data_IF_232246730066
#
_entry.id   IF_232246730066
#
_cell.length_a   1.000
_cell.length_b   1.000
_cell.length_c   1.000
_cell.angle_alpha   90.00
_cell.angle_beta   90.00
_cell.angle_gamma   90.00
#
_symmetry.space_group_name_H-M   'P 1'
#
loop_
_entity.id
_entity.type
_entity.pdbx_description
1 polymer ?
#
# COMPACT_ATOMS: atom_id res chain seq x y z
N UNK A 1 -8.74 2.57 -14.40
CA UNK A 1 -8.23 2.16 -13.59
C UNK A 1 -9.16 1.40 -12.89
N UNK A 2 -9.03 -0.33 -12.66
CA UNK A 2 -10.16 -0.90 -11.66
C UNK A 2 -9.99 -0.16 -10.59
N UNK A 3 -11.33 -0.04 -9.98
CA UNK A 3 -10.61 0.34 -8.18
C UNK A 3 -10.80 -0.68 -7.53
N UNK A 4 -9.37 -1.52 -7.19
CA UNK A 4 -9.12 -2.36 -6.56
C UNK A 4 -9.06 -2.18 -4.86
N UNK A 5 -9.29 -0.64 -4.61
CA UNK A 5 -9.83 -0.22 -3.33
C UNK A 5 -10.60 0.77 -3.45
N UNK A 6 -11.91 0.26 -2.28
CA UNK A 6 -12.97 1.13 -2.20
C UNK A 6 -13.01 1.50 -1.29
N UNK A 7 -14.32 2.72 -0.96
CA UNK A 7 -14.49 3.33 0.22
C UNK A 7 -15.97 2.47 0.72
N UNK A 8 -15.57 2.26 1.94
CA UNK A 8 -17.06 1.73 2.28
C UNK A 8 -17.29 3.12 3.48
N UNK A 9 -18.45 4.19 2.49
CA UNK A 9 -18.86 5.35 2.82
C UNK A 9 -18.96 5.70 5.14
N UNK A 10 -19.48 4.58 4.66
CA UNK A 10 -20.78 4.11 6.18
C UNK A 10 -19.70 4.48 7.72
N UNK A 11 -18.42 4.14 7.60
CA UNK A 11 -17.31 2.96 7.90
C UNK A 11 -16.31 4.48 8.33
N UNK A 12 -16.19 5.51 7.48
CA UNK A 12 -15.33 6.87 7.83
C UNK A 12 -15.80 7.64 9.03
N UNK A 13 -14.61 7.84 9.41
CA UNK A 13 -14.68 8.91 11.13
C UNK A 13 -13.75 9.57 10.95
N UNK A 14 -13.42 10.08 9.68
CA UNK A 14 -12.42 11.27 9.68
C UNK A 14 -11.16 11.75 10.57
N UNK A 15 -10.56 10.36 10.72
CA UNK A 15 -9.31 10.28 11.63
C UNK A 15 -8.32 10.66 10.90
N UNK A 16 -7.87 11.03 9.72
CA UNK A 16 -7.13 11.26 8.84
C UNK A 16 -5.81 10.02 8.76
N UNK A 17 -6.09 8.81 9.89
CA UNK A 17 -5.18 8.15 9.92
C UNK A 17 -4.55 7.62 8.39
N UNK A 18 -5.63 7.04 7.25
CA UNK A 18 -5.18 6.59 6.10
C UNK A 18 -4.73 7.84 5.03
N UNK A 19 -4.40 9.03 5.40
CA UNK A 19 -3.96 9.99 4.79
C UNK A 19 -2.58 10.37 5.13
N UNK A 20 -2.26 10.27 6.44
CA UNK A 20 -0.75 10.34 7.05
C UNK A 20 0.22 9.36 6.52
N UNK A 21 -0.59 7.78 6.66
CA UNK A 21 0.36 6.76 6.19
C UNK A 21 0.55 6.44 4.48
N UNK A 22 -0.26 7.44 4.03
CA UNK A 22 -0.24 7.39 2.25
C UNK A 22 0.88 8.19 1.71
N UNK A 23 2.24 6.99 1.68
CA UNK A 23 3.36 7.71 0.71
C UNK A 23 3.41 8.21 -0.09
N UNK A 24 2.19 8.32 -1.04
CA UNK A 24 2.60 9.33 -2.07
C UNK A 24 0.88 10.09 -2.12
N UNK A 25 0.98 10.40 -0.33
CA UNK A 25 -0.63 11.14 -0.44
C UNK A 25 -1.91 11.26 -1.55
N UNK A 26 -2.16 10.16 -2.15
CA UNK A 26 -3.14 9.95 -3.13
C UNK A 26 -4.54 9.64 -2.35
N UNK A 27 -4.52 10.51 -1.30
CA UNK A 27 -5.88 10.22 -0.66
C UNK A 27 -6.58 11.66 -0.84
N UNK A 28 -8.03 12.21 -1.26
CA UNK A 28 -8.71 13.28 -0.76
C UNK A 28 -9.53 13.28 0.38
N UNK A 29 -9.62 14.56 0.72
CA UNK A 29 -10.76 14.45 1.75
C UNK A 29 -11.42 15.46 1.20
N UNK A 30 -12.77 15.17 1.22
CA UNK A 30 -14.02 16.12 0.81
C UNK A 30 -14.95 15.22 1.40
N UNK A 31 -16.08 16.03 1.56
CA UNK A 31 -17.80 16.03 2.06
C UNK A 31 -17.67 14.92 3.12
N UNK A 32 -16.60 15.37 4.00
CA UNK A 32 -16.29 14.72 5.37
C UNK A 32 -15.89 12.80 5.24
N UNK A 33 -15.10 12.85 4.43
CA UNK A 33 -14.90 11.24 3.84
C UNK A 33 -13.39 11.64 3.01
N UNK A 34 -12.57 9.97 3.27
CA UNK A 34 -11.38 9.62 2.23
C UNK A 34 -11.38 9.46 1.84
N UNK A 35 -10.90 9.70 -0.19
CA UNK A 35 -11.47 8.97 -0.93
C UNK A 35 -9.87 8.71 -1.73
N UNK A 36 -9.70 7.77 -1.89
CA UNK A 36 -8.49 7.06 -2.92
C UNK A 36 -8.69 8.05 -4.32
N UNK A 37 -7.66 8.40 -4.58
CA UNK A 37 -7.04 9.09 -5.82
C UNK A 37 -6.95 8.27 -6.83
N UNK A 38 -7.61 7.18 -7.59
CA UNK A 38 -6.89 6.35 -8.49
C UNK A 38 -5.45 6.53 -9.52
N UNK A 39 -5.87 7.29 -10.12
CA UNK A 39 -4.34 8.08 -10.66
C UNK A 39 -3.40 7.94 -10.28
N UNK A 40 -3.22 8.83 -8.71
CA UNK A 40 -1.98 8.50 -8.14
C UNK A 40 -2.06 7.63 -7.62
N UNK A 41 -2.80 6.67 -7.08
CA UNK A 41 -2.33 5.50 -5.66
C UNK A 41 -1.80 4.74 -6.56
N UNK A 42 -0.87 4.28 -5.80
CA UNK A 42 0.00 3.11 -6.00
C UNK A 42 0.00 1.65 -5.51
N UNK A 43 -1.46 1.38 -5.05
CA UNK A 43 -1.97 0.46 -4.46
C UNK A 43 -1.21 -0.51 -3.69
N UNK A 44 -0.49 -0.12 -2.81
CA UNK A 44 0.20 -0.40 -1.72
C UNK A 44 -0.22 -0.77 -0.73
N UNK A 45 -2.04 -0.71 -0.13
CA UNK A 45 -2.97 -1.22 0.96
C UNK A 45 -2.65 -0.89 2.26
N UNK A 46 -1.30 -0.09 2.32
CA UNK A 46 -1.35 0.79 3.81
C UNK A 46 -2.62 1.67 4.14
N UNK A 47 -3.26 1.98 3.39
CA UNK A 47 -4.63 2.73 3.59
C UNK A 47 -5.55 1.54 4.47
N UNK A 48 -5.68 0.96 3.96
CA UNK A 48 -6.83 -0.27 3.78
C UNK A 48 -6.26 -0.88 5.18
N UNK A 49 -4.78 -1.18 5.75
CA UNK A 49 -3.83 -1.85 6.87
C UNK A 49 -4.39 -1.01 7.94
N UNK A 50 -4.52 -0.10 7.92
CA UNK A 50 -3.80 1.33 8.86
C UNK A 50 -5.31 1.96 9.58
N UNK A 51 -6.36 1.69 8.51
CA UNK A 51 -7.70 1.84 9.18
C UNK A 51 -8.20 1.24 9.91
N UNK A 52 -8.79 2.14 11.60
CA UNK A 52 -9.36 1.44 12.27
C UNK A 52 -11.11 1.03 12.28
N UNK A 53 -11.38 1.64 11.28
CA UNK A 53 -12.75 1.50 11.13
C UNK A 53 -13.44 0.97 10.41
N UNK A 54 -11.91 0.05 9.68
CA UNK A 54 -12.65 -0.93 8.12
C UNK A 54 -13.54 -0.20 7.31
N UNK A 55 -12.87 1.37 7.01
CA UNK A 55 -13.67 1.79 6.04
C UNK A 55 -12.84 1.75 4.62
N UNK A 56 -11.80 1.13 4.66
CA UNK A 56 -11.16 0.86 2.70
C UNK A 56 -11.37 -0.63 2.75
N UNK A 57 -11.88 -0.94 1.84
CA UNK A 57 -12.03 -2.98 1.03
C UNK A 57 -11.20 -2.77 0.02
N UNK A 58 -11.16 -4.11 0.19
CA UNK A 58 -10.55 -4.78 -1.66
C UNK A 58 -11.74 -5.02 -2.22
N UNK A 59 -11.65 -4.92 -3.56
CA UNK A 59 -12.37 -5.57 -4.19
C UNK A 59 -12.52 -7.05 -4.59
N UNK A 60 -13.58 -7.36 -3.93
CA UNK A 60 -13.77 -9.28 -3.83
C UNK A 60 -13.89 -9.85 -5.65
N UNK A 61 -12.89 -10.71 -6.08
CA UNK A 61 -13.09 -11.37 -7.33
C UNK A 61 -13.66 -13.15 -7.51
N UNK A 62 -14.26 -12.88 -5.95
CA UNK A 62 -14.81 -14.67 -6.01
C UNK A 62 -15.57 -14.78 -7.01
N UNK A 63 -16.80 -14.05 -7.36
CA UNK A 63 -18.20 -14.42 -7.99
C UNK A 63 -17.30 -14.24 -9.57
N UNK A 64 -16.44 -13.45 -9.99
CA UNK A 64 -15.27 -13.77 -11.14
C UNK A 64 -14.69 -14.89 -11.36
N UNK A 65 -14.04 -15.26 -10.41
CA UNK A 65 -13.97 -16.98 -10.15
C UNK A 65 -14.62 -18.42 -10.30
N UNK A 66 -15.61 -17.59 -9.85
CA UNK A 66 -17.43 -18.77 -9.46
C UNK A 66 -17.56 -18.68 -11.17
N UNK A 67 -17.91 -17.52 -11.71
CA UNK A 67 -18.17 -17.72 -13.48
C UNK A 67 -17.15 -18.14 -14.26
N UNK A 68 -15.62 -18.17 -14.00
CA UNK A 68 -14.44 -19.49 -14.61
C UNK A 68 -15.00 -20.94 -14.30
N UNK A 69 -14.62 -21.01 -13.27
CA UNK A 69 -15.51 -22.48 -13.01
C UNK A 69 -16.70 -23.22 -13.31
N UNK A 70 -17.66 -21.91 -13.63
CA UNK A 70 -19.15 -22.13 -14.14
C UNK A 70 -18.43 -22.59 -15.93
N UNK A 71 -17.65 -22.55 -16.28
CA UNK A 71 -17.41 -22.24 -17.82
C UNK A 71 -16.41 -24.14 -18.40
N UNK A 72 -16.51 -24.00 -19.30
CA UNK A 72 -15.70 -25.18 -20.08
C UNK A 72 -14.61 -25.33 -20.00
N UNK A 73 -14.12 -24.59 -20.11
CA UNK A 73 -12.21 -24.39 -20.10
C UNK A 73 -11.68 -24.55 -18.36
N UNK A 74 -10.34 -25.36 -18.29
CA UNK A 74 -9.85 -25.52 -17.14
C UNK A 74 -8.85 -24.61 -16.84
N UNK A 75 -9.27 -24.52 -14.86
CA UNK A 75 -9.12 -23.19 -14.46
C UNK A 75 -7.92 -23.42 -13.79
N UNK A 76 -6.83 -23.21 -13.80
CA UNK A 76 -5.85 -23.03 -12.82
C UNK A 76 -4.95 -22.11 -12.26
N UNK A 77 -4.79 -22.56 -10.71
CA UNK A 77 -4.45 -21.90 -9.95
C UNK A 77 -2.96 -21.43 -10.14
N UNK A 78 -2.60 -20.12 -10.02
CA UNK A 78 -0.86 -20.04 -9.55
C UNK A 78 -1.06 -19.12 -8.79
N UNK A 79 -0.52 -20.05 -7.00
CA UNK A 79 -0.46 -19.85 -5.59
C UNK A 79 1.01 -19.22 -5.50
N UNK A 80 0.80 -17.93 -5.23
CA UNK A 80 2.18 -17.42 -4.75
C UNK A 80 2.54 -18.00 -3.27
N UNK A 81 3.85 -18.31 -3.25
CA UNK A 81 4.89 -19.14 -2.31
C UNK A 81 5.01 -18.30 -1.06
N UNK A 82 3.94 -17.04 -0.91
CA UNK A 82 3.85 -16.76 0.88
C UNK A 82 2.72 -17.57 1.22
N UNK A 83 1.88 -18.13 0.57
CA UNK A 83 0.78 -19.16 1.29
C UNK A 83 1.24 -19.88 2.53
N UNK A 84 2.68 -20.47 2.40
CA UNK A 84 2.69 -21.29 3.80
C UNK A 84 3.37 -20.54 5.09
N UNK A 85 3.51 -18.97 4.97
CA UNK A 85 3.06 -17.94 5.96
C UNK A 85 1.91 -17.59 6.27
N UNK A 86 1.23 -17.54 5.30
CA UNK A 86 -0.49 -17.78 5.75
C UNK A 86 -0.85 -18.87 5.96
N UNK A 87 -0.76 -19.99 5.83
CA UNK A 87 -1.71 -21.05 6.14
C UNK A 87 -1.03 -21.93 7.19
N UNK A 88 -0.18 -21.77 8.51
CA UNK A 88 0.61 -22.13 8.98
C UNK A 88 0.11 -23.81 9.08
N UNK A 89 1.10 -24.59 8.67
CA UNK A 89 1.74 -25.81 8.50
C UNK A 89 0.52 -26.67 7.35
N UNK A 90 0.38 -25.76 6.28
CA UNK A 90 -0.32 -26.21 5.02
C UNK A 90 0.66 -26.30 3.41
N UNK A 91 0.62 -27.35 3.18
CA UNK A 91 1.63 -27.48 1.88
C UNK A 91 0.95 -27.76 1.01
N UNK A 92 1.73 -27.50 -0.47
CA UNK A 92 1.11 -27.27 -1.47
C UNK A 92 -0.04 -28.38 -2.18
N UNK A 93 0.24 -29.61 -1.85
CA UNK A 93 -0.63 -30.87 -1.87
C UNK A 93 -2.22 -30.27 -1.32
N UNK A 94 -1.96 -30.41 -0.26
CA UNK A 94 -3.27 -30.16 0.44
C UNK A 94 -3.85 -28.79 0.20
N UNK A 95 -3.60 -27.48 0.11
CA UNK A 95 -4.01 -26.37 -1.02
C UNK A 95 -4.13 -27.31 -2.30
N UNK A 96 -3.74 -27.68 -2.46
CA UNK A 96 -4.08 -28.47 -4.34
C UNK A 96 -5.59 -29.57 -4.61
N UNK A 97 -5.22 -29.91 -3.00
CA UNK A 97 -6.74 -31.01 -2.88
C UNK A 97 -7.68 -30.00 -2.07
N UNK A 98 -7.99 -28.55 -1.75
CA UNK A 98 -8.58 -27.83 -1.10
C UNK A 98 -9.08 -27.07 -2.36
N UNK A 99 -8.56 -26.36 -3.45
CA UNK A 99 -8.42 -26.06 -4.29
C UNK A 99 -9.57 -26.56 -5.10
N UNK A 100 -9.16 -28.34 -5.56
CA UNK A 100 -9.83 -29.34 -6.37
C UNK A 100 -11.71 -29.20 -5.94
N UNK A 101 -11.65 -29.26 -4.40
CA UNK A 101 -12.34 -29.22 -4.07
C UNK A 101 -13.95 -28.06 -4.52
N UNK A 102 -13.50 -26.90 -4.63
CA UNK A 102 -14.04 -25.62 -5.28
C UNK A 102 -13.77 -25.69 -6.65
N UNK A 103 -13.54 -26.40 -7.31
CA UNK A 103 -13.72 -26.54 -9.15
C UNK A 103 -12.38 -26.60 -9.85
N UNK A 104 -11.38 -25.92 -9.10
CA UNK A 104 -10.06 -25.65 -9.83
C UNK A 104 -10.01 -26.99 -10.48
N UNK A 105 -9.29 -26.86 -11.60
CA UNK A 105 -8.69 -28.24 -12.38
C UNK A 105 -7.06 -28.61 -11.54
N UNK A 106 -6.08 -27.53 -11.42
CA UNK A 106 -4.88 -27.57 -10.55
C UNK A 106 -4.49 -26.69 -10.18
N UNK A 107 -3.57 -26.97 -9.46
CA UNK A 107 -2.87 -25.90 -8.66
C UNK A 107 -1.81 -25.91 -8.56
N UNK A 108 -1.07 -24.48 -8.70
CA UNK A 108 0.71 -24.25 -9.73
C UNK A 108 1.49 -23.69 -8.26
N UNK A 109 2.56 -23.90 -7.73
CA UNK A 109 3.33 -22.24 -7.80
C UNK A 109 3.34 -21.47 -8.44
N UNK A 110 3.41 -19.85 -8.05
CA UNK A 110 3.57 -19.12 -8.92
C UNK A 110 5.09 -19.25 -8.76
N UNK A 111 6.11 -19.50 -7.71
CA UNK A 111 7.65 -19.87 -7.74
C UNK A 111 8.13 -20.65 -8.71
N UNK A 112 7.82 -21.20 -9.53
CA UNK A 112 7.97 -21.33 -11.14
C UNK A 112 8.26 -20.48 -12.21
N UNK A 113 6.95 -19.54 -12.16
CA UNK A 113 7.02 -18.00 -12.58
C UNK A 113 8.63 -17.34 -11.84
N UNK A 114 8.50 -17.41 -10.68
CA UNK A 114 9.82 -16.65 -10.17
C UNK A 114 11.30 -17.59 -10.65
N UNK A 115 11.27 -18.71 -11.03
CA UNK A 115 12.39 -19.44 -11.45
C UNK A 115 12.71 -18.36 -12.87
N UNK A 116 11.47 -18.64 -14.05
CA UNK A 116 11.68 -17.92 -14.84
C UNK A 116 12.23 -16.44 -15.10
N UNK A 117 11.44 -15.85 -14.65
CA UNK A 117 12.26 -14.09 -13.88
C UNK A 117 13.66 -13.92 -13.60
N UNK A 118 13.76 -15.21 -12.22
CA UNK A 118 15.22 -14.93 -12.08
C UNK A 118 15.97 -15.14 -13.02
N UNK A 119 15.83 -16.39 -13.64
CA UNK A 119 16.82 -16.65 -15.39
C UNK A 119 16.96 -15.58 -16.16
N UNK A 120 16.18 -14.86 -16.25
CA UNK A 120 15.70 -13.90 -17.04
C UNK A 120 16.61 -12.27 -16.58
N UNK A 121 16.29 -11.91 -15.28
CA UNK A 121 17.27 -11.26 -15.11
C UNK A 121 19.01 -11.86 -15.01
N UNK A 122 18.92 -13.02 -14.77
CA UNK A 122 20.26 -13.56 -14.63
C UNK A 122 20.96 -12.62 -16.29
N UNK A 123 20.09 -13.43 -16.99
CA UNK A 123 20.67 -13.16 -18.58
C UNK A 123 20.49 -11.92 -18.93
N UNK A 124 19.82 -10.73 -18.60
CA UNK A 124 19.42 -9.37 -19.03
C UNK A 124 20.94 -9.02 -18.05
N UNK A 125 21.13 -9.28 -17.16
CA UNK A 125 22.72 -8.69 -16.25
C UNK A 125 23.95 -9.19 -17.07
N UNK A 126 23.89 -10.35 -17.92
CA UNK A 126 25.14 -10.86 -18.75
C UNK A 126 25.08 -10.27 -19.86
N UNK A 127 23.68 -9.46 -20.70
CA UNK A 127 23.89 -9.08 -22.10
C UNK A 127 23.34 -7.20 -22.21
N UNK A 128 23.26 -7.02 -21.25
CA UNK A 128 22.94 -6.04 -20.73
C UNK A 128 23.96 -4.77 -19.71
N UNK A 129 25.17 -4.13 -20.25
CA UNK A 129 25.55 -2.93 -19.67
C UNK A 129 25.07 -1.79 -19.20
N UNK A 130 23.90 -1.82 -17.85
CA UNK A 130 22.97 -1.01 -17.23
C UNK A 130 23.82 -0.96 -16.54
N UNK A 131 23.87 0.53 -15.78
CA UNK A 131 24.48 0.89 -14.72
C UNK A 131 23.72 0.43 -13.20
N UNK A 132 22.45 0.59 -13.27
CA UNK A 132 21.15 0.40 -12.16
C UNK A 132 20.80 -0.41 -13.28
N UNK A 133 19.76 -1.89 -12.28
CA UNK A 133 18.89 -2.19 -12.63
C UNK A 133 17.59 -2.09 -11.37
N UNK A 134 16.11 -1.96 -11.55
CA UNK A 134 15.98 -2.16 -10.29
C UNK A 134 15.03 -2.96 -11.00
N UNK A 135 14.37 -4.14 -10.13
CA UNK A 135 13.81 -5.36 -10.20
C UNK A 135 12.25 -4.65 -10.71
N UNK A 136 11.20 -5.49 -11.84
CA UNK A 136 10.17 -5.31 -11.74
C UNK A 136 8.85 -6.27 -11.50
N UNK A 137 9.63 -7.18 -10.42
CA UNK A 137 8.35 -7.75 -9.93
C UNK A 137 7.21 -7.49 -9.10
N UNK A 138 7.55 -6.39 -8.42
CA UNK A 138 6.27 -5.46 -7.73
C UNK A 138 5.65 -4.52 -8.07
N UNK A 139 4.21 -4.81 -8.52
CA UNK A 139 3.76 -3.63 -9.48
C UNK A 139 3.43 -2.06 -8.61
N UNK A 140 3.08 -2.43 -7.73
CA UNK A 140 3.34 -0.91 -6.87
C UNK A 140 4.37 0.01 -6.65
N UNK A 141 5.91 -0.61 -6.95
CA UNK A 141 7.14 -0.09 -7.53
C UNK A 141 7.08 0.09 -9.02
N UNK A 142 6.51 -0.70 -9.52
CA UNK A 142 6.15 -0.21 -11.09
C UNK A 142 5.48 1.44 -10.98
N UNK A 143 4.36 0.97 -10.41
CA UNK A 143 3.19 2.60 -10.33
C UNK A 143 3.94 3.41 -9.60
N UNK A 144 4.88 3.31 -8.29
CA UNK A 144 5.55 4.54 -8.18
C UNK A 144 6.21 5.37 -8.92
N UNK A 145 7.15 4.01 -9.74
CA UNK A 145 7.99 4.89 -10.62
C UNK A 145 7.44 5.35 -11.85
N UNK A 146 6.74 4.89 -12.61
CA UNK A 146 5.48 5.06 -13.18
C UNK A 146 4.95 6.28 -13.18
N UNK A 147 4.44 6.72 -12.25
CA UNK A 147 3.39 7.97 -11.67
C UNK A 147 4.09 8.99 -10.80
N UNK A 148 5.46 8.73 -10.07
CA UNK A 148 5.64 9.80 -9.20
C UNK A 148 7.52 10.14 -9.90
N UNK A 149 7.73 8.77 -10.42
CA UNK A 149 9.16 8.94 -10.31
C UNK A 149 9.71 8.77 -12.08
N UNK A 150 8.75 9.09 -13.04
CA UNK A 150 9.33 8.58 -14.51
C UNK A 150 10.84 8.90 -14.71
N UNK A 151 11.29 9.65 -14.12
CA UNK A 151 12.84 10.23 -14.38
C UNK A 151 14.00 8.29 -14.84
N UNK A 152 12.66 7.35 -13.45
CA UNK A 152 13.71 6.54 -13.14
C UNK A 152 13.28 5.27 -13.56
N UNK A 153 12.54 5.25 -14.77
CA UNK A 153 11.70 4.11 -16.00
C UNK A 153 12.98 3.06 -16.39
N UNK A 154 14.07 4.17 -16.95
CA UNK A 154 14.86 3.82 -17.67
C UNK A 154 16.15 2.48 -16.61
N UNK A 155 15.74 3.24 -15.40
CA UNK A 155 16.86 1.76 -14.64
C UNK A 155 15.77 0.64 -14.09
N UNK A 156 14.40 0.94 -14.38
CA UNK A 156 13.59 -0.29 -14.48
C UNK A 156 13.23 -1.49 -15.28
N UNK A 157 13.78 -2.88 -14.82
CA UNK A 157 13.96 -3.93 -15.49
C UNK A 157 12.66 -4.10 -16.78
N UNK A 158 12.84 -4.70 -17.81
CA UNK A 158 11.69 -4.56 -18.61
C UNK A 158 11.33 -5.97 -18.69
N UNK A 159 11.03 -6.20 -17.49
CA UNK A 159 10.55 -8.09 -17.08
C UNK A 159 9.09 -7.79 -16.72
N UNK A 160 8.79 -9.06 -17.44
CA UNK A 160 7.16 -9.69 -15.85
C UNK A 160 7.43 -10.10 -14.89
N UNK A 161 6.40 -9.47 -14.62
CA UNK A 161 6.05 -10.39 -13.04
C UNK A 161 6.15 -12.19 -12.84
N UNK A 162 6.34 -12.65 -11.51
CA UNK A 162 6.59 -13.62 -11.13
C UNK A 162 5.23 -14.33 -11.72
N UNK A 163 3.96 -13.74 -11.53
CA UNK A 163 2.67 -13.64 -11.56
C UNK A 163 2.26 -14.52 -13.07
N UNK A 164 2.79 -12.83 -14.35
CA UNK A 164 2.49 -13.12 -15.36
C UNK A 164 3.01 -14.12 -15.93
N UNK A 165 4.41 -14.42 -15.77
CA UNK A 165 5.45 -15.52 -16.13
C UNK A 165 4.93 -16.55 -16.02
N UNK A 166 4.65 -17.15 -14.86
CA UNK A 166 3.83 -18.11 -14.57
C UNK A 166 2.23 -19.22 -15.31
N UNK A 167 1.88 -17.58 -15.34
CA UNK A 167 -0.10 -17.83 -16.19
C UNK A 167 0.24 -17.84 -17.52
N UNK A 168 1.64 -16.96 -18.21
CA UNK A 168 1.97 -17.32 -19.08
C UNK A 168 2.34 -18.77 -19.67
N UNK A 169 2.80 -19.89 -18.68
CA UNK A 169 3.52 -20.56 -19.07
C UNK A 169 2.04 -21.96 -19.05
N UNK A 170 1.65 -21.64 -18.07
CA UNK A 170 0.38 -22.43 -18.12
C UNK A 170 -0.54 -22.39 -19.11
N UNK A 171 -0.70 -21.16 -19.54
CA UNK A 171 -1.56 -21.11 -21.14
C UNK A 171 -0.22 -21.00 -22.32
N UNK A 172 0.37 -21.77 -22.29
CA UNK A 172 1.45 -22.14 -22.98
C UNK A 172 1.27 -23.70 -23.15
N UNK A 173 1.41 -24.37 -22.02
CA UNK A 173 0.94 -25.84 -21.75
C UNK A 173 -0.05 -26.21 -22.23
N UNK A 174 -1.25 -25.44 -22.12
CA UNK A 174 -3.14 -25.65 -21.88
C UNK A 174 -3.57 -24.57 -22.46
N UNK A 175 -3.95 -24.27 -23.89
CA UNK A 175 -3.74 -23.18 -24.60
C UNK A 175 -5.20 -22.19 -24.13
N UNK A 176 -6.17 -23.28 -23.78
CA UNK A 176 -7.33 -22.93 -23.47
C UNK A 176 -7.83 -22.80 -21.48
N UNK A 177 -6.58 -22.56 -21.46
CA UNK A 177 -6.67 -22.79 -19.82
C UNK A 177 -7.58 -20.91 -19.18
N UNK A 178 -7.91 -21.13 -18.10
CA UNK A 178 -8.33 -19.91 -17.78
C UNK A 178 -7.19 -20.03 -16.26
N UNK A 179 -6.28 -18.60 -15.89
CA UNK A 179 -5.71 -18.54 -14.92
C UNK A 179 -5.90 -17.61 -13.67
N UNK A 180 -6.11 -18.05 -12.56
CA UNK A 180 -6.10 -17.52 -11.29
C UNK A 180 -5.15 -17.39 -10.30
N UNK A 181 -4.44 -16.07 -10.43
CA UNK A 181 -3.87 -15.74 -8.85
C UNK A 181 -4.33 -15.79 -7.77
N UNK A 182 -3.97 -16.21 -6.90
CA UNK A 182 -4.06 -16.49 -5.16
C UNK A 182 -2.95 -15.82 -4.51
N UNK A 183 -3.09 -14.93 -3.68
CA UNK A 183 -1.52 -14.21 -3.51
C UNK A 183 -2.02 -12.81 -2.46
N UNK A 184 -1.17 -12.85 -1.32
CA UNK A 184 -1.36 -11.27 -0.43
C UNK A 184 -1.33 -10.25 -1.29
N UNK A 185 -1.79 -9.70 -2.60
CA UNK A 185 -1.17 -8.60 -2.70
C UNK A 185 -2.25 -7.70 -3.52
N UNK A 186 -2.73 -6.51 -3.35
CA UNK A 186 -4.03 -6.20 -3.64
C UNK A 186 -3.58 -5.39 -5.45
N UNK A 187 -2.10 -5.18 -5.52
CA UNK A 187 -1.64 -4.20 -6.50
C UNK A 187 -1.91 -5.28 -7.63
N UNK A 188 -1.98 -6.57 -7.50
CA UNK A 188 -1.83 -8.09 -8.51
C UNK A 188 -3.24 -7.76 -9.22
N UNK A 189 -4.43 -7.21 -8.43
CA UNK A 189 -5.60 -7.19 -9.54
C UNK A 189 -5.40 -6.29 -10.52
N UNK A 190 -5.21 -5.04 -10.14
CA UNK A 190 -4.99 -3.79 -10.79
C UNK A 190 -3.88 -4.54 -12.08
N UNK A 191 -2.64 -5.21 -11.64
CA UNK A 191 -1.51 -5.69 -13.01
C UNK A 191 -2.23 -6.86 -13.99
N UNK A 192 -3.32 -7.77 -13.25
CA UNK A 192 -3.83 -8.64 -14.20
C UNK A 192 -4.71 -8.19 -15.06
N UNK A 193 -5.20 -7.11 -15.28
CA UNK A 193 -6.69 -6.28 -15.46
C UNK A 193 -5.65 -5.21 -16.82
N UNK A 194 -4.58 -4.39 -16.21
CA UNK A 194 -3.63 -3.74 -16.83
C UNK A 194 -2.66 -4.60 -18.28
N UNK A 195 -2.39 -5.83 -17.97
CA UNK A 195 -1.83 -6.74 -18.86
C UNK A 195 -3.43 -7.72 -19.41
N UNK A 196 -3.99 -7.32 -20.01
CA UNK A 196 -5.35 -8.48 -20.40
C UNK A 196 -5.14 -9.52 -21.11
N UNK A 197 -5.57 -10.55 -20.67
CA UNK A 197 -5.30 -11.53 -21.42
C UNK A 197 -4.59 -13.05 -20.68
N UNK A 198 -3.53 -12.30 -20.21
CA UNK A 198 -2.25 -13.39 -19.21
C UNK A 198 -2.78 -13.93 -17.91
N UNK A 199 -3.63 -12.57 -17.12
CA UNK A 199 -4.52 -13.46 -15.61
C UNK A 199 -5.73 -13.12 -15.99
N UNK A 200 -6.70 -14.22 -15.61
CA UNK A 200 -8.13 -13.78 -15.93
C UNK A 200 -8.39 -13.70 -14.14
N UNK A 201 -8.19 -14.20 -13.50
CA UNK A 201 -8.98 -13.55 -11.80
C UNK A 201 -7.26 -13.83 -10.99
N UNK A 202 -7.88 -12.33 -9.97
CA UNK A 202 -6.45 -12.55 -8.70
C UNK A 202 -7.65 -12.67 -7.61
N UNK A 203 -7.40 -13.69 -7.08
CA UNK A 203 -7.86 -13.74 -5.08
C UNK A 203 -6.71 -12.96 -4.39
N UNK A 204 -7.06 -12.53 -3.34
CA UNK A 204 -6.33 -12.47 -2.35
C UNK A 204 -6.50 -13.61 -1.52
N UNK A 205 -5.56 -13.82 -0.13
CA UNK A 205 -6.02 -14.86 0.91
C UNK A 205 -7.13 -14.86 1.79
N UNK A 206 -7.34 -13.73 1.92
CA UNK A 206 -9.03 -13.37 2.53
C UNK A 206 -9.93 -13.82 1.87
N UNK A 207 -9.90 -13.63 0.60
CA UNK A 207 -11.07 -14.15 -0.50
C UNK A 207 -11.09 -15.46 -0.67
N UNK A 208 -9.72 -15.87 -0.37
CA UNK A 208 -9.63 -17.69 -0.73
C UNK A 208 -10.60 -17.90 0.77
N UNK A 209 -9.76 -17.65 1.91
CA UNK A 209 -9.86 -18.22 3.21
C UNK A 209 -11.59 -18.12 3.38
N UNK A 210 -12.27 -17.04 3.23
CA UNK A 210 -13.66 -16.85 3.28
C UNK A 210 -14.90 -17.61 2.39
N UNK A 211 -13.68 -17.86 1.14
CA UNK A 211 -14.32 -18.86 0.31
C UNK A 211 -14.34 -20.23 1.15
N UNK A 212 -13.31 -20.54 1.58
CA UNK A 212 -13.09 -22.39 2.01
C UNK A 212 -14.12 -22.20 3.23
N UNK A 213 -14.44 -21.29 3.89
CA UNK A 213 -15.08 -21.47 5.08
C UNK A 213 -16.04 -21.29 4.55
N UNK A 214 -17.01 -20.59 3.91
CA UNK A 214 -18.13 -20.70 3.32
C UNK A 214 -18.76 -21.98 2.35
N UNK A 215 -18.00 -23.06 1.73
CA UNK A 215 -18.48 -24.34 1.48
C UNK A 215 -17.76 -25.65 2.48
N UNK A 216 -17.37 -24.92 3.73
CA UNK A 216 -16.73 -26.24 4.73
C UNK A 216 -15.84 -26.96 4.47
N UNK A 217 -14.96 -26.52 3.58
CA UNK A 217 -13.50 -27.00 3.21
C UNK A 217 -12.33 -26.60 4.32
N UNK A 218 -11.94 -27.72 4.92
CA UNK A 218 -10.63 -27.61 5.49
C UNK A 218 -9.64 -28.21 5.11
N UNK A 219 -8.44 -26.80 5.38
CA UNK A 219 -7.17 -27.19 4.77
C UNK A 219 -6.51 -27.84 6.21
N UNK A 220 -5.99 -29.17 5.15
CA UNK A 220 -5.27 -30.21 5.82
C UNK A 220 -3.66 -29.54 6.31
N UNK A 221 -3.14 -30.04 8.05
CA UNK A 221 -2.27 -29.87 7.70
C UNK A 221 -1.18 -30.80 7.61
N UNK A 222 -0.38 -30.47 6.30
CA UNK A 222 1.11 -31.40 5.77
C UNK A 222 1.88 -30.38 5.40
N UNK A 223 2.90 -30.20 5.58
CA UNK A 223 4.25 -29.16 4.40
C UNK A 223 4.94 -30.40 3.82
N UNK A 224 4.42 -31.84 3.56
CA UNK A 224 5.52 -32.04 2.94
C UNK A 224 5.48 -32.41 1.47
N UNK A 225 6.21 -31.83 0.48
CA UNK A 225 6.53 -32.02 -0.45
C UNK A 225 7.83 -32.28 -1.35
N UNK A 226 7.15 -33.05 -2.36
CA UNK A 226 8.71 -33.78 -3.32
C UNK A 226 9.23 -32.81 -3.74
N UNK A 227 8.85 -31.79 -4.06
CA UNK A 227 9.59 -30.75 -5.17
C UNK A 227 10.22 -29.41 -3.56
N UNK A 228 11.44 -29.51 -3.99
CA UNK A 228 11.85 -28.29 -3.48
C UNK A 228 12.62 -26.69 -4.25
N UNK A 229 12.55 -25.90 -4.17
CA UNK A 229 12.77 -25.12 -4.84
C UNK A 229 13.02 -23.70 -4.29
N UNK A 230 14.84 -22.72 -4.23
CA UNK A 230 14.82 -21.69 -3.73
C UNK A 230 13.88 -20.56 -4.37
N UNK A 231 13.34 -20.62 -5.44
CA UNK A 231 12.30 -20.15 -5.80
C UNK A 231 11.58 -19.21 -5.06
N UNK A 232 10.79 -20.31 -3.97
CA UNK A 232 10.06 -20.34 -2.91
C UNK A 232 10.35 -18.76 -2.04
N UNK A 233 12.18 -18.50 -1.87
CA UNK A 233 12.12 -17.19 -1.58
C UNK A 233 11.83 -16.04 -1.83
N UNK A 234 11.38 -16.11 -3.16
CA UNK A 234 10.54 -14.47 -3.58
C UNK A 234 10.01 -13.61 -2.65
N UNK A 235 9.02 -14.60 -1.91
CA UNK A 235 8.26 -13.56 -1.28
C UNK A 235 8.78 -13.06 0.19
N UNK A 236 10.46 -13.25 0.25
CA UNK A 236 10.93 -12.76 1.49
C UNK A 236 11.66 -11.53 0.82
N UNK A 237 12.40 -10.61 2.40
CA UNK A 237 13.02 -9.13 1.61
C UNK A 237 14.18 -10.38 1.13
N UNK A 238 15.20 -9.95 0.30
CA UNK A 238 16.25 -10.45 -0.51
C UNK A 238 16.02 -12.10 -1.23
N UNK A 239 14.85 -11.71 -1.47
CA UNK A 239 14.69 -13.52 -1.81
C UNK A 239 14.84 -13.58 -3.25
N UNK A 240 14.80 -12.69 -4.63
CA UNK A 240 15.17 -12.21 -5.67
C UNK A 240 16.61 -12.92 -5.68
N UNK A 241 17.57 -11.84 -4.87
CA UNK A 241 18.60 -11.90 -4.75
C UNK A 241 19.31 -13.12 -4.40
N UNK A 242 18.57 -14.38 -3.23
CA UNK A 242 19.11 -15.61 -2.98
C UNK A 242 18.69 -16.45 -4.28
N UNK A 243 18.36 -16.16 -5.10
CA UNK A 243 18.10 -17.30 -6.33
C UNK A 243 18.96 -16.61 -7.38
N UNK A 244 19.43 -15.67 -7.55
CA UNK A 244 20.08 -15.04 -8.79
C UNK A 244 21.42 -15.84 -8.67
N UNK A 245 22.49 -16.01 -9.94
CA UNK A 245 23.76 -16.56 -10.05
C UNK A 245 24.77 -15.55 -9.74
N UNK A 246 24.03 -14.05 -9.31
CA UNK A 246 25.31 -13.44 -9.10
C UNK A 246 26.75 -13.32 -9.42
N UNK A 247 26.57 -13.30 -11.01
CA UNK A 247 27.88 -13.49 -11.82
C UNK A 247 28.46 -12.19 -11.77
N UNK A 248 27.81 -11.17 -12.21
CA UNK A 248 28.41 -9.76 -12.01
C UNK A 248 28.89 -9.09 -11.19
N UNK A 249 30.48 -9.61 -10.88
CA UNK A 249 31.52 -9.51 -9.81
C UNK A 249 31.41 -7.66 -9.38
N UNK A 250 31.72 -6.99 -10.42
CA UNK A 250 31.42 -5.82 -10.56
C UNK A 250 30.35 -4.98 -10.29
N UNK A 251 28.82 -5.66 -9.77
CA UNK A 251 27.65 -5.29 -9.24
C UNK A 251 27.52 -5.41 -7.52
N UNK A 252 27.04 -4.28 -7.00
CA UNK A 252 26.46 -4.42 -5.99
C UNK A 252 24.55 -5.34 -6.02
N UNK A 253 24.88 -5.90 -5.33
CA UNK A 253 23.29 -6.61 -5.20
C UNK A 253 22.50 -6.50 -3.77
N UNK A 254 21.39 -5.53 -3.86
CA UNK A 254 21.15 -4.62 -2.77
C UNK A 254 19.37 -5.11 -2.79
N UNK A 255 18.99 -5.14 -1.22
CA UNK A 255 17.64 -5.36 -1.37
C UNK A 255 16.62 -4.10 -0.27
N UNK A 256 15.68 -3.60 -0.97
CA UNK A 256 14.95 -2.52 -0.52
C UNK A 256 13.46 -2.84 -0.38
N UNK A 257 12.91 -2.98 0.80
CA UNK A 257 11.64 -2.72 0.90
C UNK A 257 11.10 -1.56 1.86
N UNK A 258 9.83 -1.70 1.84
CA UNK A 258 8.95 -0.20 2.47
C UNK A 258 9.02 0.46 1.33
N UNK A 259 7.88 1.69 1.03
CA UNK A 259 7.75 2.55 -0.04
C UNK A 259 8.74 3.81 0.57
N UNK A 260 8.39 3.94 1.23
CA UNK A 260 9.46 5.20 2.07
C UNK A 260 11.63 5.16 1.70
N UNK A 261 11.18 3.61 1.72
CA UNK A 261 12.75 3.20 1.47
C UNK A 261 13.10 3.18 0.00
N UNK A 262 12.11 2.63 -0.72
CA UNK A 262 11.93 2.46 -1.94
C UNK A 262 12.08 4.15 -2.74
N UNK A 263 11.38 4.91 -1.88
CA UNK A 263 11.33 6.33 -2.50
C UNK A 263 12.85 7.56 -2.36
N UNK A 264 13.40 6.93 -1.15
CA UNK A 264 15.02 7.62 -0.92
C UNK A 264 15.97 7.00 -2.19
N UNK A 265 15.98 5.50 -2.23
CA UNK A 265 17.18 4.80 -2.77
C UNK A 265 16.43 5.64 -4.65
N UNK A 266 15.29 5.32 -5.08
CA UNK A 266 15.83 6.35 -6.26
C UNK A 266 15.73 7.65 -6.53
N UNK A 267 15.96 8.64 -5.55
CA UNK A 267 16.27 9.92 -5.45
C UNK A 267 17.93 9.55 -5.28
N UNK A 268 18.32 8.57 -4.08
CA UNK A 268 20.16 8.38 -4.56
C UNK A 268 20.26 8.28 -6.09
N UNK A 269 20.12 7.34 -6.22
CA UNK A 269 19.89 6.55 -7.98
C UNK A 269 20.00 7.87 -8.62
N UNK A 270 18.71 8.82 -8.72
CA UNK A 270 18.43 9.88 -9.72
C UNK A 270 19.14 10.97 -9.39
N UNK A 271 19.92 11.38 -8.33
CA UNK A 271 20.95 12.28 -7.62
C UNK A 271 22.18 11.21 -8.64
N UNK A 272 22.40 10.56 -8.89
CA UNK A 272 24.22 9.78 -9.20
C UNK A 272 24.85 9.05 -8.32
N UNK A 273 24.61 9.29 -7.19
CA UNK A 273 24.84 8.78 -6.35
C UNK A 273 25.17 7.04 -5.79
N UNK A 274 24.38 6.39 -6.83
CA UNK A 274 24.10 4.82 -6.93
C UNK A 274 24.55 4.50 -8.11
N UNK A 275 25.50 3.48 -7.97
CA UNK A 275 26.36 2.97 -9.15
C UNK A 275 26.57 1.04 -9.22
N UNK A 276 26.24 1.03 -10.76
CA UNK A 276 26.75 -0.92 -10.75
C UNK A 276 26.04 -1.50 -9.79
N UNK A 277 24.61 -1.59 -9.55
CA UNK A 277 23.85 -2.48 -9.10
C UNK A 277 22.84 -2.81 -9.67
N UNK A 278 22.40 -4.35 -9.09
CA UNK A 278 20.78 -4.31 -8.91
C UNK A 278 20.42 -4.17 -7.93
N UNK A 279 18.84 -3.81 -7.61
CA UNK A 279 18.24 -3.57 -6.59
C UNK A 279 17.00 -4.61 -6.60
N UNK A 280 16.75 -5.16 -5.39
CA UNK A 280 15.25 -5.79 -5.11
C UNK A 280 14.48 -4.64 -4.87
N UNK A 281 13.80 -4.21 -5.27
CA UNK A 281 12.56 -3.16 -4.75
C UNK A 281 11.44 -4.03 -4.28
N UNK A 282 11.06 -3.81 -3.25
CA UNK A 282 10.05 -4.29 -2.79
C UNK A 282 8.89 -2.89 -2.10
N UNK A 283 7.47 -2.67 -2.44
CA UNK A 283 6.42 -1.70 -1.61
C UNK A 283 5.99 -1.86 0.05
N UNK A 284 6.24 -3.43 0.40
CA UNK A 284 6.19 -3.96 1.81
C UNK A 284 6.96 -4.51 2.94
N UNK A 285 7.19 -3.76 3.84
CA UNK A 285 8.01 -4.42 4.77
C UNK A 285 8.06 -5.97 5.23
N UNK A 286 9.25 -6.26 4.55
CA UNK A 286 9.30 -7.66 4.85
C UNK A 286 9.07 -8.42 3.60
N UNK A 287 8.37 -7.76 2.24
CA UNK A 287 8.33 -8.08 1.13
C UNK A 287 7.19 -8.47 0.84
N UNK A 288 6.57 -9.71 -0.05
CA UNK A 288 5.47 -9.76 -0.05
C UNK A 288 5.02 -11.10 1.31
N UNK A 289 5.02 -11.58 2.35
CA UNK A 289 5.14 -11.89 3.57
C UNK A 289 4.79 -10.51 4.99
N UNK A 290 5.03 -9.47 4.34
CA UNK A 290 4.53 -8.34 4.52
C UNK A 290 3.37 -7.83 4.20
N UNK A 291 2.74 -8.21 2.90
CA UNK A 291 1.82 -7.70 2.39
C UNK A 291 0.82 -7.06 2.81
N UNK A 292 -0.32 -6.52 2.47
CA UNK A 292 -1.25 -5.81 3.02
C UNK A 292 -2.76 -6.77 3.56
N UNK A 293 -2.47 -7.64 2.55
CA UNK A 293 -4.11 -8.78 3.23
C UNK A 293 -2.91 -9.45 4.89
N UNK A 294 -1.93 -9.66 4.59
CA UNK A 294 -0.82 -10.86 5.72
C UNK A 294 -0.98 -9.70 6.92
N UNK A 295 -0.21 -8.43 6.81
CA UNK A 295 -1.23 -7.30 7.90
C UNK A 295 -2.01 -7.23 8.34
N UNK A 296 -3.05 -7.42 8.04
CA UNK A 296 -4.07 -6.51 8.70
C UNK A 296 -4.94 -7.87 9.16
N UNK A 297 -4.70 -8.98 8.57
CA UNK A 297 -5.75 -10.67 8.98
C UNK A 297 -4.63 -11.56 9.84
N UNK A 298 -3.52 -11.62 9.16
CA UNK A 298 -2.77 -12.62 9.72
C UNK A 298 -1.99 -12.03 10.83
N UNK A 299 -1.16 -10.94 10.82
CA UNK A 299 -0.54 -10.13 12.00
C UNK A 299 0.37 -11.25 12.81
N UNK A 300 0.73 -11.54 11.85
CA UNK A 300 2.59 -12.70 12.12
C UNK A 300 3.78 -11.77 12.14
N UNK A 301 4.94 -12.56 12.49
CA UNK A 301 6.17 -11.44 12.88
C UNK A 301 6.64 -12.15 11.24
N UNK A 302 6.60 -10.68 11.03
CA UNK A 302 7.59 -11.18 9.68
C UNK A 302 8.50 -11.64 9.81
N UNK A 303 9.29 -12.28 10.96
CA UNK A 303 10.33 -13.00 11.39
C UNK A 303 10.19 -14.65 11.20
N UNK A 304 8.76 -14.97 11.71
CA UNK A 304 8.12 -15.81 12.06
C UNK A 304 7.81 -16.50 10.51
N UNK A 305 7.48 -15.86 9.72
CA UNK A 305 6.71 -15.93 8.48
C UNK A 305 7.99 -16.06 7.30
N UNK A 306 8.90 -15.17 7.87
CA UNK A 306 10.10 -15.56 6.69
C UNK A 306 11.15 -17.32 7.11
N UNK A 307 10.83 -17.56 8.52
CA UNK A 307 11.33 -18.67 9.22
C UNK A 307 10.43 -19.80 7.94
N UNK A 308 8.87 -19.64 7.92
CA UNK A 308 7.92 -20.44 7.27
C UNK A 308 8.52 -20.47 5.83
N UNK A 309 8.96 -19.51 5.26
CA UNK A 309 8.92 -19.97 3.78
C UNK A 309 10.88 -20.36 3.57
N UNK A 310 11.76 -20.04 4.94
CA UNK A 310 12.95 -20.58 4.58
C UNK A 310 12.63 -22.09 5.05
N UNK A 311 11.81 -22.70 5.59
CA UNK A 311 12.20 -24.07 6.16
C UNK A 311 11.30 -24.55 4.54
N UNK A 312 10.61 -24.19 3.94
CA UNK A 312 9.62 -24.41 2.71
C UNK A 312 10.33 -24.54 1.69
N UNK A 313 11.32 -23.24 1.14
CA UNK A 313 12.22 -23.36 0.39
C UNK A 313 12.91 -24.45 0.19
N UNK A 314 14.07 -24.48 -1.10
CA UNK A 314 14.80 -25.81 -1.20
C UNK A 314 16.17 -24.77 -2.00
N UNK A 315 17.21 -25.49 -2.22
CA UNK A 315 18.78 -25.27 -2.73
C UNK A 315 18.14 -25.28 -4.27
N UNK A 316 17.66 -25.69 -4.72
CA UNK A 316 17.42 -25.98 -5.77
C UNK A 316 16.61 -25.34 -7.06
N UNK A 317 16.54 -25.11 -8.59
CA UNK A 317 15.25 -24.39 -9.13
C UNK A 317 14.62 -25.73 -9.52
N UNK A 318 13.15 -24.81 -9.80
CA UNK A 318 12.02 -25.40 -11.09
C UNK A 318 12.86 -26.00 -12.07
N UNK A 319 12.51 -27.05 -12.42
CA UNK A 319 13.38 -27.58 -14.06
C UNK A 319 11.89 -26.54 -14.74
N UNK A 320 12.34 -25.49 -15.28
CA UNK A 320 11.82 -24.70 -16.35
C UNK A 320 11.56 -24.57 -17.90
N UNK A 321 10.54 -24.20 -19.05
CA UNK A 321 11.07 -24.21 -20.08
C UNK A 321 11.23 -22.61 -20.17
N UNK A 322 11.94 -21.73 -20.26
CA UNK A 322 12.65 -20.98 -20.07
C UNK A 322 12.14 -20.20 -21.65
N UNK A 323 10.92 -18.99 -21.46
CA UNK A 323 10.93 -18.43 -22.47
C UNK A 323 11.74 -17.01 -23.41
N UNK A 324 11.55 -16.84 -24.87
CA UNK A 324 12.31 -15.89 -24.86
C UNK A 324 12.62 -14.67 -24.39
N UNK A 325 13.59 -13.78 -24.61
CA UNK A 325 13.66 -12.22 -24.22
C UNK A 325 12.11 -11.49 -24.51
N UNK A 326 12.14 -11.74 -25.48
CA UNK A 326 10.76 -11.00 -26.34
C UNK A 326 9.41 -11.36 -25.66
N UNK A 327 9.33 -12.36 -25.05
CA UNK A 327 7.95 -12.89 -24.38
C UNK A 327 8.06 -12.98 -22.63
N UNK A 328 9.31 -12.70 -22.70
CA UNK A 328 9.33 -11.55 -21.50
C UNK A 328 9.28 -10.14 -21.05
N UNK A 329 9.38 -9.33 -22.07
CA UNK A 329 9.57 -8.32 -21.93
C UNK A 329 8.32 -8.11 -21.99
N UNK A 330 8.11 -6.56 -20.82
CA UNK A 330 7.22 -5.94 -20.13
C UNK A 330 7.46 -4.45 -20.71
N UNK A 331 6.65 -3.51 -21.36
CA UNK A 331 6.58 -2.20 -21.60
C UNK A 331 6.11 -1.42 -20.38
N UNK A 332 7.21 -0.38 -19.82
CA UNK A 332 6.43 1.24 -19.05
C UNK A 332 6.39 2.03 -19.93
N UNK A 333 5.47 2.65 -19.51
CA UNK A 333 4.84 4.26 -19.64
C UNK A 333 5.10 4.86 -18.58
N UNK A 334 4.99 6.27 -19.06
CA UNK A 334 4.87 7.46 -17.74
C UNK A 334 3.27 7.49 -17.81
N UNK A 335 2.72 7.33 -16.67
CA UNK A 335 1.68 7.75 -16.23
C UNK A 335 1.18 8.74 -15.89
N UNK A 336 0.85 9.70 -16.80
CA UNK A 336 1.05 11.36 -16.32
C UNK A 336 0.16 11.51 -15.53
N UNK A 337 0.44 12.13 -14.52
CA UNK A 337 -0.32 13.23 -13.31
C UNK A 337 -0.98 14.11 -13.78
N UNK A 338 -1.94 14.86 -13.96
CA UNK A 338 -2.54 16.47 -13.89
C UNK A 338 -2.52 17.26 -12.56
N UNK A 339 -1.43 17.32 -12.08
CA UNK A 339 -1.15 17.83 -10.93
C UNK A 339 -0.71 19.56 -10.95
N UNK A 340 -1.57 20.25 -10.99
CA UNK A 340 -1.07 21.66 -10.93
C UNK A 340 -0.29 22.05 -9.97
N UNK A 341 0.68 22.84 -10.13
CA UNK A 341 1.56 23.18 -8.64
C UNK A 341 1.55 24.51 -8.62
N UNK A 342 1.37 25.05 -7.46
CA UNK A 342 0.61 26.01 -6.90
C UNK A 342 1.97 26.70 -7.16
N UNK A 343 1.94 28.65 -7.48
CA UNK A 343 3.28 29.12 -7.00
C UNK A 343 3.14 29.53 -5.26
N UNK A 344 4.36 29.99 -5.10
CA UNK A 344 4.92 30.59 -4.21
C UNK A 344 4.13 31.01 -3.10
N UNK A 345 3.31 32.31 -4.11
CA UNK A 345 2.28 33.21 -3.54
C UNK A 345 0.89 32.85 -3.20
N UNK A 346 0.36 31.66 -4.03
CA UNK A 346 -0.79 30.67 -3.54
C UNK A 346 -0.52 30.34 -2.65
N UNK A 347 0.38 29.31 -2.32
CA UNK A 347 1.48 28.78 -1.32
C UNK A 347 0.67 29.66 0.09
N UNK A 348 1.44 30.85 0.04
CA UNK A 348 1.90 31.89 1.43
C UNK A 348 -0.24 32.17 1.64
N UNK A 349 -0.62 32.45 0.74
CA UNK A 349 -2.30 33.04 0.75
C UNK A 349 -3.00 32.04 1.70
N UNK A 350 -2.38 30.79 1.00
CA UNK A 350 -3.42 29.55 1.33
C UNK A 350 -2.79 29.29 3.03
N UNK A 351 -1.91 29.15 3.49
CA UNK A 351 -0.73 29.36 4.72
C UNK A 351 -1.34 30.10 5.91
N UNK A 352 -1.45 31.40 5.13
CA UNK A 352 -2.00 32.75 6.18
C UNK A 352 -3.89 32.56 5.95
N UNK A 353 -4.78 31.87 5.40
CA UNK A 353 -6.39 31.60 5.40
C UNK A 353 -5.94 30.27 6.56
N UNK A 354 -5.26 29.64 6.73
CA UNK A 354 -4.92 28.73 8.21
C UNK A 354 -4.16 29.53 9.17
N UNK A 355 -4.49 30.65 9.17
CA UNK A 355 -4.12 31.07 10.53
C UNK A 355 -2.29 31.33 10.71
N UNK A 356 -1.51 30.93 9.58
CA UNK A 356 0.19 30.68 9.82
C UNK A 356 0.58 32.20 8.92
N UNK A 357 0.83 33.37 9.38
CA UNK A 357 1.27 34.26 8.75
C UNK A 357 2.31 34.38 8.74
N UNK A 358 3.81 33.76 9.65
CA UNK A 358 4.66 33.66 9.97
C UNK A 358 5.59 32.61 9.82
N UNK A 359 6.44 31.90 9.61
CA UNK A 359 7.06 30.82 9.63
C UNK A 359 7.16 30.39 11.01
N UNK A 360 7.33 30.89 12.17
CA UNK A 360 7.21 30.14 13.74
C UNK A 360 5.47 29.86 13.99
N UNK A 361 4.15 30.00 12.99
CA UNK A 361 3.08 29.76 13.54
C UNK A 361 3.06 28.16 12.62
N UNK A 362 3.65 28.07 11.51
CA UNK A 362 4.26 26.42 10.76
C UNK A 362 4.97 25.38 12.07
N UNK A 363 3.95 24.71 12.59
CA UNK A 363 4.13 23.68 13.36
C UNK A 363 4.57 22.43 12.74
N UNK A 364 4.61 22.16 11.52
CA UNK A 364 4.52 21.01 10.92
C UNK A 364 4.18 19.43 11.86
N UNK A 365 3.00 19.92 12.58
CA UNK A 365 2.82 18.45 13.37
C UNK A 365 2.08 17.17 13.01
N UNK A 366 2.02 17.10 11.79
CA UNK A 366 1.38 15.89 10.96
C UNK A 366 0.04 15.78 11.23
N UNK A 367 -0.94 16.16 12.10
CA UNK A 367 -1.90 15.87 12.70
C UNK A 367 -2.93 15.79 11.57
N UNK A 368 -2.74 16.64 10.57
CA UNK A 368 -3.70 16.53 9.42
C UNK A 368 -3.42 15.63 8.46
N UNK A 369 -2.52 14.83 8.78
CA UNK A 369 -2.06 13.56 7.79
C UNK A 369 -0.74 14.33 6.34
N UNK A 370 -0.39 15.59 6.75
CA UNK A 370 0.61 16.13 6.24
C UNK A 370 1.78 16.38 6.90
N UNK A 371 3.19 15.93 5.83
CA UNK A 371 4.52 16.83 7.36
C UNK A 371 4.59 17.32 7.42
N UNK A 372 4.28 18.77 6.62
CA UNK A 372 4.31 19.65 6.81
C UNK A 372 3.16 20.99 7.00
N UNK A 373 3.33 21.98 7.16
CA UNK A 373 1.97 22.97 6.82
C UNK A 373 2.33 23.41 5.18
N UNK A 374 3.24 23.34 4.74
CA UNK A 374 3.41 23.85 3.45
C UNK A 374 2.78 22.85 1.96
N UNK A 375 2.93 21.30 2.92
CA UNK A 375 2.59 20.40 1.88
C UNK A 375 1.10 20.18 2.22
N UNK A 376 0.85 20.68 3.21
CA UNK A 376 -1.02 20.64 3.10
C UNK A 376 -1.47 21.88 2.33
N UNK A 377 -0.88 23.10 2.62
CA UNK A 377 -1.37 24.39 1.67
C UNK A 377 -1.46 23.45 -0.11
N UNK A 378 -0.40 22.93 0.00
CA UNK A 378 -0.32 22.30 -2.17
C UNK A 378 -1.59 21.52 -1.87
N UNK A 379 -1.62 20.65 -1.08
CA UNK A 379 -3.04 19.59 -0.79
C UNK A 379 -4.22 20.44 -0.82
N UNK A 380 -4.28 21.75 -0.20
CA UNK A 380 -5.49 22.54 -0.55
C UNK A 380 -5.85 22.81 -1.61
N UNK A 381 -4.49 23.23 -2.47
CA UNK A 381 -4.37 24.25 -3.71
C UNK A 381 -4.99 22.83 -4.82
N UNK A 382 -5.32 21.92 -4.38
CA UNK A 382 -5.17 20.63 -5.23
C UNK A 382 -6.63 20.18 -5.38
N UNK A 383 -6.75 20.46 -4.34
CA UNK A 383 -8.28 19.75 -4.15
C UNK A 383 -8.26 18.43 -3.04
N UNK A 384 -7.52 18.46 -2.19
CA UNK A 384 -6.84 16.85 -1.96
C UNK A 384 -7.72 16.62 -0.21
N UNK A 385 -7.23 18.43 0.28
CA UNK A 385 -7.48 18.63 1.53
C UNK A 385 -8.56 19.68 2.12
N UNK A 386 -8.83 19.83 3.24
CA UNK A 386 -10.03 21.23 3.28
C UNK A 386 -8.92 21.77 4.76
N UNK A 387 -8.90 23.19 4.55
CA UNK A 387 -8.64 23.84 6.23
C UNK A 387 -8.94 23.51 7.21
N UNK A 388 -9.99 23.26 7.63
CA UNK A 388 -11.00 22.55 8.33
C UNK A 388 -9.82 20.90 9.23
N UNK A 389 -8.77 20.45 8.61
CA UNK A 389 -8.20 19.03 8.81
C UNK A 389 -7.24 19.66 9.67
N UNK A 390 -6.46 21.00 9.54
CA UNK A 390 -6.13 21.68 10.79
C UNK A 390 -6.33 21.75 12.06
N UNK A 391 -5.88 20.52 13.29
CA UNK A 391 -6.16 20.69 14.37
C UNK A 391 -5.98 22.23 15.27
N UNK A 392 -5.08 22.79 14.85
CA UNK A 392 -4.65 24.01 15.80
C UNK A 392 -5.16 25.03 15.31
N UNK A 393 -5.53 25.15 14.00
CA UNK A 393 -6.66 26.07 12.88
C UNK A 393 -8.01 26.16 13.64
N UNK A 394 -8.14 24.68 14.01
CA UNK A 394 -10.07 24.45 14.77
C UNK A 394 -9.75 24.55 15.89
N UNK A 395 -9.27 24.50 16.78
CA UNK A 395 -8.90 25.15 18.20
C UNK A 395 -9.21 26.28 18.28
N UNK A 396 -8.24 26.99 17.32
CA UNK A 396 -7.75 28.57 17.76
C UNK A 396 -9.34 28.65 17.67
N UNK A 397 -10.03 28.70 16.08
CA UNK A 397 -11.31 28.79 15.53
C UNK A 397 -12.24 28.36 16.72
N UNK A 398 -12.49 27.62 17.05
CA UNK A 398 -13.34 27.16 18.52
C UNK A 398 -13.14 28.04 19.84
N UNK A 399 -12.11 28.16 19.83
CA UNK A 399 -11.70 29.03 21.10
C UNK A 399 -12.25 30.42 21.10
N UNK A 400 -11.74 31.03 19.68
CA UNK A 400 -12.19 32.68 19.37
C UNK A 400 -13.64 32.47 19.33
N UNK A 401 -14.44 31.58 18.53
CA UNK A 401 -15.73 31.87 18.85
C UNK A 401 -16.59 31.38 19.69
N UNK A 402 -15.87 30.79 21.04
CA UNK A 402 -16.55 30.73 22.31
C UNK A 402 -16.32 32.20 23.24
N UNK A 403 -15.04 32.47 22.86
CA UNK A 403 -15.43 33.94 23.52
C UNK A 403 -16.03 34.91 23.11
N UNK A 404 -16.05 34.91 21.19
CA UNK A 404 -17.15 36.05 21.01
C UNK A 404 -18.39 36.07 21.09
N UNK A 405 -18.68 34.51 21.39
CA UNK A 405 -20.59 34.11 22.42
C UNK A 405 -20.18 34.69 23.69
N UNK A 406 -19.48 34.53 24.14
CA UNK A 406 -19.63 34.92 26.24
C UNK A 406 -19.67 36.16 26.01
N UNK A 407 -18.56 37.09 25.46
CA UNK A 407 -18.37 38.39 25.18
C UNK A 407 -19.33 39.02 24.77
N UNK A 408 -19.74 38.69 23.74
CA UNK A 408 -21.30 39.56 23.31
C UNK A 408 -22.60 39.25 23.68
N UNK A 409 -22.69 38.06 24.52
CA UNK A 409 -23.98 38.22 25.52
C UNK A 409 -24.41 39.11 26.53
N UNK A 410 -25.26 39.74 26.30
CA UNK A 410 -26.13 40.89 27.22
C UNK A 410 -26.39 40.70 28.48
N UNK A 411 -26.26 38.86 28.31
CA UNK A 411 -26.36 38.31 29.73
C UNK A 411 -25.39 38.19 30.49
N UNK A 412 -24.95 38.26 31.86
CA UNK A 412 -24.26 38.14 32.45
C UNK A 412 -24.10 37.07 32.30
N UNK A 413 -22.60 36.43 32.47
CA UNK A 413 -22.43 34.66 32.21
C UNK A 413 -20.69 34.48 32.53
N UNK A 414 -20.77 33.26 34.10
CA UNK A 414 -19.81 32.81 34.41
C UNK A 414 -19.28 31.25 34.01
N UNK A 415 -18.86 31.10 33.80
CA UNK A 415 -18.34 29.61 33.33
C UNK A 415 -17.33 29.10 34.37
N UNK A 416 -17.71 27.92 34.96
CA UNK A 416 -17.17 27.45 36.35
C UNK A 416 -16.46 25.97 35.94
N UNK A 417 -15.66 25.46 36.29
CA UNK A 417 -15.54 24.09 36.55
C UNK A 417 -15.97 23.59 37.44
N UNK A 418 -15.86 22.00 37.23
CA UNK A 418 -16.28 20.63 38.44
C UNK A 418 -16.13 21.30 39.87
N UNK A 419 -14.96 21.97 40.32
CA UNK A 419 -14.74 22.58 41.38
C UNK A 419 -15.00 23.97 41.73
N UNK A 420 -16.10 24.47 40.70
CA UNK A 420 -17.07 25.31 41.24
C UNK A 420 -16.06 26.89 41.18
N UNK A 421 -14.70 26.74 40.30
CA UNK A 421 -13.37 27.75 39.69
C UNK A 421 -14.00 28.70 38.97
N UNK A 422 -13.80 29.82 38.95
CA UNK A 422 -14.11 30.52 38.02
C UNK A 422 -12.94 29.86 36.30
N UNK A 423 -14.06 29.67 35.28
CA UNK A 423 -12.98 29.27 34.24
C UNK A 423 -13.30 31.02 33.28
N UNK A 424 -13.96 31.41 33.20
CA UNK A 424 -14.20 32.20 32.17
C UNK A 424 -15.92 33.52 32.92
N UNK A 425 -15.31 34.75 32.53
CA UNK A 425 -16.46 35.77 32.66
C UNK A 425 -16.63 36.95 31.77
N UNK A 426 -17.69 37.31 31.13
CA UNK A 426 -18.32 38.39 30.31
C UNK A 426 -18.00 39.46 30.98
N UNK A 427 -18.09 40.77 29.83
CA UNK A 427 -17.96 42.00 30.26
C UNK A 427 -19.31 42.49 30.59
N UNK A 428 -20.59 41.63 30.80
CA UNK A 428 -21.46 41.77 31.26
C UNK A 428 -22.00 41.31 32.84
N UNK A 429 -21.24 40.30 32.94
CA UNK A 429 -21.09 39.80 34.53
C UNK A 429 -20.62 40.51 35.03
N UNK A 430 -19.02 41.23 34.84
CA UNK A 430 -17.92 42.21 35.58
C UNK A 430 -18.54 43.33 35.64
N UNK A 431 -19.15 44.00 35.23
CA UNK A 431 -20.26 45.22 34.88
C UNK A 431 -21.28 44.89 36.05
N UNK A 432 -21.86 43.91 35.89
CA UNK A 432 -23.02 43.03 37.12
C UNK A 432 -22.63 43.19 38.30
N UNK A 433 -21.35 42.56 38.66
CA UNK A 433 -20.74 42.07 39.85
C UNK A 433 -19.65 43.26 40.59
N UNK A 434 -19.55 44.55 39.43
CA UNK A 434 -18.65 45.68 39.69
C UNK A 434 -16.87 45.14 39.93
N UNK A 435 -16.83 44.14 39.01
CA UNK A 435 -15.45 43.22 38.75
C UNK A 435 -15.22 44.37 37.94
N UNK A 436 -13.38 44.61 38.49
CA UNK A 436 -12.73 45.55 37.46
C UNK A 436 -11.98 45.09 35.94
N UNK A 437 -11.36 43.51 36.67
CA UNK A 437 -10.96 42.87 35.76
C UNK A 437 -10.95 41.19 35.86
N UNK A 438 -11.25 40.83 34.54
CA UNK A 438 -11.20 39.16 34.63
C UNK A 438 -10.36 38.55 35.43
N UNK A 439 -9.31 38.84 35.70
CA UNK A 439 -7.75 38.65 36.27
C UNK A 439 -8.27 38.35 37.84
N UNK A 440 -9.00 39.27 38.15
CA UNK A 440 -9.47 39.41 39.82
C UNK A 440 -10.49 38.58 40.15
N UNK A 441 -10.81 37.51 39.15
CA UNK A 441 -11.66 36.30 39.84
C UNK A 441 -11.39 35.33 39.18
N UNK A 442 -10.31 34.97 38.32
CA UNK A 442 -9.99 33.91 37.45
C UNK A 442 -9.35 32.97 38.42
N UNK A 443 -9.76 31.83 37.95
CA UNK A 443 -9.51 30.40 39.44
C UNK A 443 -10.32 30.79 40.69
N UNK A 444 -10.91 31.63 40.95
CA UNK A 444 -11.43 31.79 42.40
C UNK A 444 -12.92 30.58 42.78
N UNK A 445 -12.95 30.20 44.07
CA UNK A 445 -14.66 29.86 43.80
C UNK A 445 -15.52 30.40 44.09
N UNK A 446 -16.73 29.77 43.35
CA UNK A 446 -18.22 31.22 43.58
C UNK A 446 -18.74 30.23 44.76
N UNK A 447 -18.31 30.37 45.91
CA UNK A 447 -19.16 29.89 46.95
C UNK A 447 -20.39 30.86 47.52
#
# INVERSE_FOLDING_TARGET
>A
MPDCLTLKKSNCKNCYKCIRHCPVKAIRFSGNQAHIIGNECILCGQCFVVCPQNAKQIVDETEKVRVLLNGTDPVFVSLAPSFIANYDGVGIESMRKALKQLGFYDVEETAVGATIVKNEYDRMLDQEDRDVVISSCCHTINLLIQKHYPEALDYLADVISPMQAHCKDIKRRFPNAKTVFIGPCVAKKDEAEYYEGVVDAVLTYEELTEWLDRENIVLEKNVDSEEYSKARFFPTTGGILKTMAKDKKDYDYLAIDGVENCISAIKDILSGKVHKCFIEMSACIGSCVGGPVMEKFHRSSIVKDYIAVSKYAGDKDFVVSQPTARDMKKNFSVIEQRLQKPSEEEIKNILCQMGKTKPSQELNCGSCGYNTCREKAIAIYQGKAEISMCLPYLKEKAESFSDTIVNNSPNGLIVLNEKLEVQQINNAAMKLMNIRSASDVLGDQVV
#
